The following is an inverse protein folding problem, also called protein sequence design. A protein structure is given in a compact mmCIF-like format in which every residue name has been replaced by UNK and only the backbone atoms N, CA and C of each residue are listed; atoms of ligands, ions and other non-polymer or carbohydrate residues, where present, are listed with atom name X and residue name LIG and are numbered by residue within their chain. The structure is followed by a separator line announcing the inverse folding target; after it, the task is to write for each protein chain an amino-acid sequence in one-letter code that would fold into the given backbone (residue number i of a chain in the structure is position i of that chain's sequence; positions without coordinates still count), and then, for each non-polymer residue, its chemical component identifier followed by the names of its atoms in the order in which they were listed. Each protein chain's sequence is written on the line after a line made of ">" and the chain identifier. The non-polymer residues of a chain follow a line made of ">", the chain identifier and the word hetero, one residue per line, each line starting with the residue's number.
data_IF_136429762714
#
_entry.id   IF_136429762714
#
_cell.length_a   1.000
_cell.length_b   1.000
_cell.length_c   1.000
_cell.angle_alpha   90.00
_cell.angle_beta   90.00
_cell.angle_gamma   90.00
#
_symmetry.space_group_name_H-M   'P 1'
#
loop_
_entity.id
_entity.type
_entity.pdbx_description
1 polymer ?
#
# COMPACT_ATOMS: atom_id res chain seq x y z
N UNK A 1 -17.42 -4.11 19.50
CA UNK A 1 -16.65 -3.11 20.21
C UNK A 1 -16.56 -1.79 19.57
N UNK A 2 -17.21 -1.23 21.00
CA UNK A 2 -17.31 0.33 20.77
C UNK A 2 -15.86 1.28 20.93
N UNK A 3 -15.48 1.70 19.57
CA UNK A 3 -14.40 2.19 19.63
C UNK A 3 -15.20 3.86 20.31
N UNK A 4 -14.07 4.59 20.99
CA UNK A 4 -14.18 5.93 21.07
C UNK A 4 -13.94 6.79 19.91
N UNK A 5 -14.65 7.84 19.78
CA UNK A 5 -14.41 8.44 18.63
C UNK A 5 -12.90 9.53 19.11
N UNK A 6 -12.01 9.65 18.26
CA UNK A 6 -11.05 10.68 18.78
C UNK A 6 -11.38 11.93 18.78
N UNK A 7 -10.87 12.00 20.53
CA UNK A 7 -11.38 13.59 20.40
C UNK A 7 -10.22 14.59 20.42
N UNK A 8 -10.11 15.25 18.92
CA UNK A 8 -8.98 16.68 18.93
C UNK A 8 -8.09 15.95 17.94
N UNK A 9 -7.15 15.66 18.35
CA UNK A 9 -5.42 15.17 17.23
C UNK A 9 -4.85 14.53 18.13
N UNK A 10 -4.55 13.04 17.57
CA UNK A 10 -3.35 12.03 18.49
C UNK A 10 -2.82 11.64 18.26
N UNK A 11 -1.52 11.90 18.53
CA UNK A 11 -0.04 12.03 17.64
C UNK A 11 0.23 10.54 18.30
N UNK A 12 0.66 9.50 17.32
CA UNK A 12 1.28 8.18 17.55
C UNK A 12 2.29 7.75 16.60
N UNK A 13 4.03 7.47 17.27
CA UNK A 13 5.21 7.08 17.06
C UNK A 13 5.16 5.70 16.51
N UNK A 14 4.94 5.70 15.17
CA UNK A 14 5.34 3.98 14.83
C UNK A 14 6.90 4.10 14.01
N UNK A 15 7.84 2.59 14.51
CA UNK A 15 8.89 2.85 13.90
C UNK A 15 8.47 1.62 12.94
N UNK A 16 8.37 1.60 11.82
CA UNK A 16 8.56 1.21 10.36
C UNK A 16 9.71 0.91 9.64
N UNK A 17 9.90 -0.08 8.86
CA UNK A 17 11.18 0.06 7.82
C UNK A 17 12.62 1.04 8.60
N UNK A 18 12.72 0.76 9.96
CA UNK A 18 13.60 1.18 10.83
C UNK A 18 13.71 2.78 10.68
N UNK A 19 12.46 3.47 10.24
CA UNK A 19 11.96 4.86 9.93
C UNK A 19 11.02 5.27 11.11
N UNK A 20 11.25 6.67 11.59
CA UNK A 20 10.47 6.97 12.60
C UNK A 20 8.86 7.63 11.98
N UNK A 21 7.81 7.28 11.96
CA UNK A 21 6.46 7.60 11.62
C UNK A 21 5.75 8.09 12.23
N UNK A 22 5.47 9.21 12.13
CA UNK A 22 4.79 9.89 13.30
C UNK A 22 3.46 10.37 12.76
N UNK A 23 2.50 9.38 12.98
CA UNK A 23 1.07 9.99 12.80
C UNK A 23 0.20 10.51 13.19
N UNK A 24 -0.71 11.81 12.71
CA UNK A 24 -1.39 12.35 13.64
C UNK A 24 -2.93 11.77 13.06
N UNK A 25 -3.22 11.31 13.99
CA UNK A 25 -5.42 10.84 14.11
C UNK A 25 -6.06 12.52 14.22
N UNK A 26 -6.64 12.62 12.81
CA UNK A 26 -7.61 13.78 12.96
C UNK A 26 -8.83 13.21 13.52
N UNK A 27 -9.36 13.90 14.16
CA UNK A 27 -11.14 13.76 14.13
C UNK A 27 -12.32 14.27 13.41
N UNK A 28 -12.81 13.50 12.57
CA UNK A 28 -13.74 13.81 11.96
C UNK A 28 -15.23 14.40 12.29
N UNK A 29 -15.11 14.67 13.74
CA UNK A 29 -16.26 15.77 14.34
C UNK A 29 -16.37 17.21 13.76
N UNK A 30 -17.55 17.59 13.51
CA UNK A 30 -17.49 19.10 13.06
C UNK A 30 -17.27 19.69 13.72
N UNK A 31 -17.25 20.07 14.90
CA UNK A 31 -16.21 20.83 15.65
C UNK A 31 -14.83 20.93 15.86
N UNK A 32 -14.41 19.74 15.62
CA UNK A 32 -12.74 19.35 15.48
C UNK A 32 -12.08 19.55 13.74
N UNK A 33 -13.41 19.53 12.89
CA UNK A 33 -12.89 20.05 11.55
C UNK A 33 -12.47 21.40 11.41
N UNK A 34 -13.45 21.94 12.42
CA UNK A 34 -13.55 23.87 11.92
C UNK A 34 -12.21 23.75 12.57
N UNK A 35 -11.76 22.81 13.66
CA UNK A 35 -10.59 23.62 14.63
C UNK A 35 -9.48 23.16 13.88
N UNK A 36 -9.15 22.07 13.07
CA UNK A 36 -8.28 21.62 12.07
C UNK A 36 -7.94 23.02 11.18
N UNK A 37 -8.86 22.88 10.50
CA UNK A 37 -8.94 24.01 9.24
C UNK A 37 -8.60 25.51 10.05
N UNK A 38 -9.31 25.96 11.07
CA UNK A 38 -8.86 27.14 11.67
C UNK A 38 -7.16 27.45 12.08
N UNK A 39 -6.43 26.05 12.08
CA UNK A 39 -5.33 25.62 12.64
C UNK A 39 -4.93 24.26 11.54
N UNK A 40 -4.73 25.14 10.71
CA UNK A 40 -4.28 24.16 8.89
C UNK A 40 -2.82 24.27 9.62
N UNK A 41 -1.97 25.34 9.47
CA UNK A 41 -0.48 25.62 9.90
C UNK A 41 0.33 24.35 10.92
N UNK A 42 -0.39 23.68 11.66
CA UNK A 42 -0.46 23.17 12.83
C UNK A 42 -0.46 21.68 12.55
N UNK A 43 -1.48 20.79 11.50
CA UNK A 43 -2.04 19.74 11.52
C UNK A 43 -1.80 19.57 10.05
N UNK A 44 -1.57 20.16 9.13
CA UNK A 44 -1.72 20.14 7.38
C UNK A 44 -0.25 20.78 6.64
N UNK A 45 -0.20 21.60 7.46
CA UNK A 45 2.18 21.91 7.05
C UNK A 45 2.51 20.81 7.53
N UNK A 46 3.77 20.48 6.18
CA UNK A 46 4.81 19.55 6.73
C UNK A 46 4.47 18.28 6.76
N UNK A 47 2.88 17.75 6.61
CA UNK A 47 2.89 16.26 6.04
C UNK A 47 3.19 15.67 4.82
N UNK A 48 4.26 14.94 5.22
CA UNK A 48 4.41 13.98 3.87
C UNK A 48 3.79 13.11 3.13
N UNK A 49 2.29 13.32 3.95
CA UNK A 49 1.30 12.55 3.50
C UNK A 49 0.00 12.21 3.97
N UNK A 50 -1.26 12.25 3.23
CA UNK A 50 -2.28 12.02 4.26
C UNK A 50 -3.00 11.25 3.95
N UNK A 51 -4.14 10.29 4.64
CA UNK A 51 -4.51 9.27 4.49
C UNK A 51 -6.20 10.31 4.90
N UNK A 52 -6.86 10.26 3.58
CA UNK A 52 -8.23 10.61 4.08
C UNK A 52 -9.41 9.37 3.71
N UNK A 53 -10.39 9.37 4.98
CA UNK A 53 -10.79 8.23 5.10
C UNK A 53 -12.30 9.01 4.65
N UNK A 54 -13.31 7.77 4.03
CA UNK A 54 -14.69 8.34 3.89
C UNK A 54 -15.41 6.59 4.62
N UNK A 55 -16.42 7.42 5.07
CA UNK A 55 -17.49 5.76 5.16
C UNK A 55 -18.24 5.43 3.84
N UNK A 56 -18.45 4.76 3.03
CA UNK A 56 -19.12 4.65 2.06
C UNK A 56 -20.76 3.91 3.01
N UNK A 57 -20.54 3.46 4.07
CA UNK A 57 -22.06 3.27 4.72
C UNK A 57 -22.60 4.54 5.02
N UNK A 58 -22.21 5.63 5.27
CA UNK A 58 -23.11 7.13 5.45
C UNK A 58 -23.06 8.08 4.63
N UNK A 59 -23.82 7.48 3.37
CA UNK A 59 -24.05 8.26 2.24
C UNK A 59 -24.55 10.06 2.19
N UNK A 60 -25.56 10.50 3.49
CA UNK A 60 -25.98 11.17 3.84
C UNK A 60 -24.81 12.09 4.03
N UNK A 61 -23.65 11.65 4.60
CA UNK A 61 -22.57 12.44 5.27
C UNK A 61 -21.62 12.99 3.84
N UNK A 62 -21.44 12.08 2.78
CA UNK A 62 -20.33 12.16 1.32
C UNK A 62 -20.22 13.67 0.91
N UNK A 63 -21.67 14.73 0.79
CA UNK A 63 -21.48 15.99 0.20
C UNK A 63 -20.69 16.86 1.59
N UNK A 64 -20.90 16.79 2.66
CA UNK A 64 -20.17 17.03 3.76
C UNK A 64 -18.70 17.00 4.18
N UNK A 65 -18.18 15.92 3.80
CA UNK A 65 -16.98 15.48 3.39
C UNK A 65 -16.16 15.57 2.53
N UNK A 66 -16.93 15.85 1.24
CA UNK A 66 -16.11 16.47 0.40
C UNK A 66 -15.87 17.70 0.15
N UNK A 67 -16.69 18.76 0.72
CA UNK A 67 -16.66 19.64 1.09
C UNK A 67 -15.11 20.05 2.27
N UNK A 68 -15.40 19.35 3.11
CA UNK A 68 -13.87 19.11 3.86
C UNK A 68 -12.72 19.19 3.56
N UNK A 69 -13.04 17.47 2.45
CA UNK A 69 -11.76 17.70 1.29
C UNK A 69 -11.29 18.65 0.87
N UNK A 70 -12.57 19.24 -0.01
CA UNK A 70 -11.98 20.55 -1.07
C UNK A 70 -10.93 21.59 0.22
N UNK A 71 -11.65 21.83 1.35
CA UNK A 71 -10.71 22.74 2.07
C UNK A 71 -9.20 22.17 2.41
N UNK A 72 -9.26 21.37 2.61
CA UNK A 72 -7.71 20.46 2.74
C UNK A 72 -6.90 20.60 1.63
N UNK A 73 -7.56 20.72 0.75
CA UNK A 73 -7.04 20.76 -0.86
C UNK A 73 -6.52 21.99 -0.80
N UNK A 74 -7.50 23.01 -0.43
CA UNK A 74 -6.98 24.80 -0.53
C UNK A 74 -5.63 25.02 0.16
N UNK A 75 -5.90 24.36 1.72
CA UNK A 75 -4.98 24.71 2.37
C UNK A 75 -3.85 24.10 2.12
N UNK A 76 -3.69 23.18 1.15
CA UNK A 76 -2.10 22.44 0.77
C UNK A 76 -1.66 23.05 -0.65
N UNK A 77 -2.75 23.64 -1.19
CA UNK A 77 -2.40 24.20 -1.87
C UNK A 77 -1.49 26.20 -1.58
N UNK A 78 -1.94 26.43 -0.69
CA UNK A 78 -1.96 27.58 -0.25
C UNK A 78 -0.49 27.72 0.33
N UNK A 79 -0.13 26.46 0.69
CA UNK A 79 1.48 26.35 1.39
C UNK A 79 1.92 25.80 0.10
N UNK A 80 1.66 25.51 -1.00
CA UNK A 80 2.36 25.16 -2.11
C UNK A 80 3.34 24.04 -2.02
N UNK A 81 2.35 22.87 -1.16
CA UNK A 81 2.76 21.65 -1.12
C UNK A 81 2.11 20.32 -1.99
N UNK A 82 3.21 19.40 -2.44
CA UNK A 82 3.03 18.66 -3.11
C UNK A 82 2.38 17.15 -2.71
N UNK A 83 1.91 17.30 -1.29
CA UNK A 83 1.72 16.00 -0.84
C UNK A 83 0.53 15.15 -1.22
N UNK A 84 1.32 14.17 -1.24
CA UNK A 84 0.52 13.03 -2.01
C UNK A 84 -1.29 12.54 -0.93
N UNK A 85 -1.82 11.98 -1.70
CA UNK A 85 -3.17 11.85 -0.33
C UNK A 85 -3.44 10.94 -1.51
N UNK A 86 -3.92 9.61 0.06
CA UNK A 86 -4.69 8.19 -0.31
C UNK A 86 -6.19 8.20 0.04
N UNK A 87 -6.90 8.51 -0.79
CA UNK A 87 -8.55 8.54 -0.47
C UNK A 87 -8.87 6.84 -0.03
N UNK A 88 -9.18 6.86 1.38
CA UNK A 88 -9.56 5.69 2.19
C UNK A 88 -11.12 5.71 1.90
N UNK A 89 -12.00 4.83 1.09
CA UNK A 89 -13.37 4.73 0.79
C UNK A 89 -13.41 2.90 2.02
N UNK A 90 -14.01 3.47 3.48
CA UNK A 90 -13.67 2.74 4.30
C UNK A 90 -15.20 2.16 4.76
N UNK A 91 -15.12 0.86 5.16
CA UNK A 91 -16.24 0.09 5.51
C UNK A 91 -16.97 -0.89 4.54
N UNK A 92 -15.93 -1.11 3.17
CA UNK A 92 -16.65 -1.77 2.09
C UNK A 92 -16.08 -3.41 2.68
N UNK A 93 -17.00 -2.99 3.28
CA UNK A 93 -17.03 -4.73 4.38
C UNK A 93 -17.36 -6.19 2.87
N UNK A 94 -16.91 -7.49 3.36
CA UNK A 94 -17.23 -8.22 2.51
C UNK A 94 -18.32 -8.86 1.95
N UNK A 95 -19.37 -8.32 2.62
CA UNK A 95 -21.14 -9.03 2.57
C UNK A 95 -21.80 -7.94 1.63
N UNK A 96 -21.05 -6.67 1.56
CA UNK A 96 -21.86 -5.44 0.75
C UNK A 96 -21.20 -5.02 -0.63
N UNK A 97 -19.44 -5.40 -0.32
CA UNK A 97 -18.96 -4.62 -1.53
C UNK A 97 -18.82 -5.11 -2.90
N UNK A 98 -20.28 -5.82 -2.96
CA UNK A 98 -20.84 -6.36 -4.19
C UNK A 98 -21.43 -6.03 -4.75
N UNK A 99 -22.66 -5.36 -3.87
CA UNK A 99 -23.95 -4.43 -3.72
C UNK A 99 -24.01 -3.39 -4.85
N UNK A 100 -24.93 -3.43 -5.98
CA UNK A 100 -24.90 -2.19 -6.87
C UNK A 100 -25.21 -0.91 -6.03
N UNK A 101 -25.58 -1.10 -4.96
CA UNK A 101 -25.67 0.17 -4.23
C UNK A 101 -24.35 0.99 -3.72
N UNK A 102 -23.55 -0.54 -2.97
CA UNK A 102 -22.20 0.51 -2.96
C UNK A 102 -21.42 0.61 -3.77
N UNK A 103 -21.40 0.10 -5.09
CA UNK A 103 -20.79 0.24 -6.10
C UNK A 103 -21.07 1.56 -6.88
N UNK A 104 -22.19 2.11 -6.47
CA UNK A 104 -22.37 3.31 -7.14
C UNK A 104 -22.57 4.88 -5.93
N UNK A 105 -22.45 4.06 -4.85
CA UNK A 105 -22.10 5.49 -3.70
C UNK A 105 -20.04 5.74 -3.76
N UNK A 106 -19.37 4.57 -4.46
CA UNK A 106 -17.85 4.33 -3.90
C UNK A 106 -17.16 5.33 -5.79
N UNK A 107 -18.79 4.68 -6.78
CA UNK A 107 -18.48 5.60 -7.99
C UNK A 107 -18.92 7.06 -7.85
N UNK A 108 -19.71 7.02 -7.16
CA UNK A 108 -19.98 9.31 -6.99
C UNK A 108 -18.92 9.47 -6.07
N UNK A 109 -18.26 8.98 -4.73
CA UNK A 109 -17.37 9.52 -4.10
C UNK A 109 -15.85 9.73 -5.24
N UNK A 110 -15.56 8.59 -5.82
CA UNK A 110 -14.21 8.91 -7.08
C UNK A 110 -14.58 10.12 -7.74
N UNK A 111 -15.83 9.86 -8.88
CA UNK A 111 -15.99 11.18 -9.68
C UNK A 111 -16.10 11.91 -8.90
N UNK A 112 -16.63 12.87 -8.00
CA UNK A 112 -16.60 14.15 -7.72
C UNK A 112 -15.45 14.51 -6.94
N UNK A 113 -14.57 13.19 -6.69
CA UNK A 113 -13.21 14.00 -6.30
C UNK A 113 -12.44 14.20 -7.25
N UNK A 114 -12.73 13.36 -8.35
CA UNK A 114 -11.77 13.42 -9.37
C UNK A 114 -11.71 15.07 -10.16
N UNK A 115 -13.30 15.23 -9.94
CA UNK A 115 -13.83 16.43 -10.62
C UNK A 115 -13.13 17.65 -10.03
N UNK A 116 -13.40 17.55 -8.40
CA UNK A 116 -12.84 18.69 -7.56
C UNK A 116 -11.31 19.01 -7.80
N UNK A 117 -10.84 17.74 -8.24
CA UNK A 117 -9.07 17.53 -8.47
C UNK A 117 -8.50 17.94 -9.89
N UNK A 118 -9.29 17.83 -11.28
CA UNK A 118 -8.68 17.99 -12.32
C UNK A 118 -8.24 19.03 -12.60
N UNK A 119 -8.40 20.35 -11.73
CA UNK A 119 -7.72 21.35 -12.21
C UNK A 119 -6.21 21.67 -11.02
N UNK A 120 -5.78 21.01 -10.37
CA UNK A 120 -5.23 21.35 -9.19
C UNK A 120 -4.08 20.10 -8.80
N UNK A 121 -3.75 19.15 -10.06
CA UNK A 121 -2.90 18.34 -10.38
C UNK A 121 -2.57 17.69 -9.20
N UNK A 122 -3.37 17.11 -7.63
CA UNK A 122 -2.67 16.43 -7.14
C UNK A 122 -2.49 15.21 -7.35
N UNK A 123 -1.81 14.44 -6.48
CA UNK A 123 -1.62 13.09 -6.17
C UNK A 123 -2.62 12.14 -5.33
N UNK A 124 -3.33 11.76 -6.15
CA UNK A 124 -4.39 11.43 -5.58
C UNK A 124 -4.50 9.66 -5.89
N UNK A 125 -5.07 9.00 -4.81
CA UNK A 125 -4.91 7.43 -4.88
C UNK A 125 -5.85 7.05 -4.22
N UNK A 126 -6.91 6.08 -4.58
CA UNK A 126 -8.03 5.31 -3.90
C UNK A 126 -7.86 4.18 -3.24
N UNK A 127 -8.48 3.60 -2.43
CA UNK A 127 -8.29 2.58 -1.58
C UNK A 127 -9.77 2.31 -1.30
N UNK A 128 -10.58 0.95 -1.67
CA UNK A 128 -11.31 0.72 -0.94
C UNK A 128 -10.86 -0.47 0.61
N UNK A 129 -11.42 -0.65 1.74
CA UNK A 129 -10.98 -0.86 3.13
C UNK A 129 -11.95 -1.61 3.59
N UNK A 130 -11.59 -2.45 4.25
CA UNK A 130 -12.73 -3.32 5.33
C UNK A 130 -11.74 -3.51 6.74
N UNK A 131 -12.50 -3.43 7.79
CA UNK A 131 -11.69 -4.34 9.39
C UNK A 131 -11.62 -5.72 8.71
N UNK A 132 -12.70 -6.04 8.46
CA UNK A 132 -12.81 -7.58 8.01
C UNK A 132 -12.22 -8.19 6.89
N UNK A 133 -11.61 -7.51 6.03
CA UNK A 133 -10.24 -7.69 5.29
C UNK A 133 -9.12 -6.76 5.62
N UNK A 134 -8.98 -7.22 6.77
CA UNK A 134 -7.28 -6.84 6.85
C UNK A 134 -6.36 -6.41 6.28
N UNK A 135 -6.26 -7.22 5.20
CA UNK A 135 -5.20 -7.01 3.62
C UNK A 135 -5.67 -6.02 3.34
N UNK A 136 -6.82 -5.50 3.09
CA UNK A 136 -6.80 -4.12 2.05
C UNK A 136 -6.62 -3.01 3.06
N UNK A 137 -6.22 -3.03 4.01
CA UNK A 137 -5.50 -1.69 4.72
C UNK A 137 -4.43 -1.95 4.55
N UNK A 138 -4.00 -3.23 5.02
CA UNK A 138 -2.34 -3.86 4.78
C UNK A 138 -1.97 -3.09 3.36
N UNK A 139 -2.40 -3.57 2.06
CA UNK A 139 -2.31 -2.75 1.13
C UNK A 139 -2.02 -1.20 1.10
N UNK A 140 -3.22 -0.16 1.20
CA UNK A 140 -3.08 1.16 1.46
C UNK A 140 -2.22 1.48 2.65
N UNK A 141 -2.02 0.81 3.43
CA UNK A 141 -1.12 1.48 4.54
C UNK A 141 0.75 1.61 3.75
N UNK A 142 1.09 -0.02 3.50
CA UNK A 142 2.23 -0.21 2.69
C UNK A 142 2.23 0.75 1.90
N UNK A 143 1.18 1.10 0.23
CA UNK A 143 1.75 1.87 -0.87
C UNK A 143 1.54 2.94 0.18
N UNK A 144 1.07 3.49 1.32
CA UNK A 144 1.72 5.17 1.93
C UNK A 144 2.80 5.03 2.39
N UNK A 145 3.38 4.23 2.80
CA UNK A 145 5.04 4.33 3.24
C UNK A 145 5.63 4.25 2.60
N UNK A 146 5.37 3.04 1.20
CA UNK A 146 6.26 3.47 -0.09
C UNK A 146 6.09 4.42 -0.43
N UNK A 147 5.14 5.60 -0.49
CA UNK A 147 5.63 7.18 -1.20
C UNK A 147 6.45 7.84 0.08
N UNK A 148 6.25 7.42 0.89
CA UNK A 148 7.57 8.29 2.01
C UNK A 148 8.84 7.60 1.61
N UNK A 149 9.23 6.34 1.40
CA UNK A 149 10.81 6.05 0.88
C UNK A 149 11.30 7.06 0.48
N UNK A 150 12.37 7.61 0.34
CA UNK A 150 13.23 8.33 -0.89
C UNK A 150 13.86 7.62 -1.31
N UNK A 151 13.94 6.17 -1.18
CA UNK A 151 14.80 5.08 -2.29
C UNK A 151 14.25 4.21 -3.10
N UNK A 152 12.91 4.05 -2.80
CA UNK A 152 11.73 3.18 -3.52
C UNK A 152 12.01 3.15 -4.96
N UNK A 153 12.59 4.48 -5.51
CA UNK A 153 12.18 4.18 -6.98
C UNK A 153 13.58 3.74 -7.63
N UNK A 154 14.74 3.16 -6.85
CA UNK A 154 16.11 2.66 -6.82
C UNK A 154 15.84 1.60 -6.73
N UNK A 155 15.14 1.18 -5.30
CA UNK A 155 14.97 -0.45 -5.42
C UNK A 155 13.95 -0.91 -6.19
N UNK A 156 12.79 -0.20 -6.68
CA UNK A 156 11.84 -0.91 -7.43
C UNK A 156 13.01 -1.00 -8.90
N UNK A 157 14.06 -0.36 -9.01
CA UNK A 157 14.13 -0.03 -10.63
C UNK A 157 15.51 -1.40 -10.25
N UNK A 158 16.02 -1.33 -9.01
CA UNK A 158 17.54 -3.08 -9.23
C UNK A 158 16.39 -4.41 -9.08
N UNK A 159 14.86 -4.41 -8.29
CA UNK A 159 14.71 -5.22 -8.62
C UNK A 159 13.98 -5.72 -9.96
N UNK A 160 13.45 -4.54 -10.26
CA UNK A 160 12.69 -4.74 -11.53
C UNK A 160 14.02 -5.28 -12.98
N UNK A 161 15.44 -5.02 -13.21
CA UNK A 161 16.08 -5.36 -13.42
C UNK A 161 16.77 -7.13 -13.32
N UNK A 162 16.54 -7.17 -12.16
CA UNK A 162 16.61 -8.65 -11.41
C UNK A 162 15.66 -9.26 -11.83
N UNK A 163 14.85 -8.73 -11.99
CA UNK A 163 13.21 -9.59 -12.92
C UNK A 163 13.32 -9.96 -14.17
N UNK A 164 13.41 -8.81 -14.56
CA UNK A 164 13.58 -9.11 -16.45
C UNK A 164 15.11 -9.46 -16.55
N UNK A 165 16.36 -9.78 -16.17
CA UNK A 165 17.19 -10.61 -16.36
C UNK A 165 17.16 -12.22 -16.33
N UNK A 166 15.93 -12.41 -15.47
CA UNK A 166 15.67 -14.09 -15.31
C UNK A 166 14.57 -14.58 -15.71
N UNK A 167 13.15 -13.15 -16.25
CA UNK A 167 12.00 -13.30 -16.88
C UNK A 167 11.17 -13.25 -15.55
N UNK A 168 11.18 -12.61 -14.66
CA UNK A 168 10.37 -13.47 -13.31
C UNK A 168 8.99 -12.09 -13.91
N UNK A 169 7.50 -13.32 -13.94
CA UNK A 169 6.51 -12.46 -13.54
C UNK A 169 6.43 -10.94 -12.47
N UNK A 170 6.56 -11.17 -11.60
CA UNK A 170 6.15 -10.84 -10.77
C UNK A 170 7.31 -10.97 -9.50
N UNK A 171 7.82 -9.87 -8.67
CA UNK A 171 8.57 -9.74 -7.63
C UNK A 171 8.04 -8.82 -6.85
N UNK A 172 8.46 -8.76 -5.69
CA UNK A 172 8.46 -8.33 -4.62
C UNK A 172 8.96 -8.29 -3.24
N UNK A 173 9.65 -7.42 -2.52
CA UNK A 173 10.04 -7.84 -1.29
C UNK A 173 9.15 -6.38 -0.35
N UNK A 174 8.99 -7.75 1.09
CA UNK A 174 8.33 -7.08 1.88
C UNK A 174 8.98 -7.62 3.72
N UNK A 175 8.20 -6.65 4.31
CA UNK A 175 8.85 -6.92 5.72
C UNK A 175 8.18 -8.10 6.40
N UNK A 176 8.42 -8.29 7.47
CA UNK A 176 7.80 -9.39 8.26
C UNK A 176 6.84 -9.40 8.57
N UNK A 177 6.11 -8.46 8.64
CA UNK A 177 4.49 -8.11 8.84
C UNK A 177 3.45 -7.88 7.40
N UNK A 178 4.50 -8.36 6.19
CA UNK A 178 4.02 -8.34 5.47
C UNK A 178 3.57 -6.91 4.29
N UNK A 179 4.11 -5.80 5.10
CA UNK A 179 3.94 -4.79 4.12
C UNK A 179 5.28 -4.78 2.84
N UNK A 180 4.45 -4.59 1.82
CA UNK A 180 5.11 -4.44 0.45
C UNK A 180 6.28 -3.01 0.43
N UNK A 181 8.01 -3.20 0.33
CA UNK A 181 8.51 -2.17 -0.01
C UNK A 181 8.83 -1.71 -1.00
N UNK A 182 8.96 -2.66 -2.11
CA UNK A 182 9.09 -2.81 -3.63
C UNK A 182 8.57 -3.77 -4.40
N UNK A 183 8.05 -3.61 -5.18
CA UNK A 183 7.24 -4.60 -6.17
C UNK A 183 7.76 -4.37 -7.76
N UNK A 184 7.68 -5.32 -8.79
CA UNK A 184 8.11 -5.19 -9.93
C UNK A 184 6.79 -6.24 -10.66
N UNK A 185 6.33 -5.69 -11.63
CA UNK A 185 4.95 -6.82 -12.74
C UNK A 185 5.61 -6.81 -14.07
N UNK A 186 5.73 -7.56 -14.55
CA UNK A 186 6.41 -7.54 -16.04
C UNK A 186 5.49 -6.74 -16.77
N UNK A 187 5.94 -6.55 -18.13
CA UNK A 187 4.58 -6.17 -18.78
C UNK A 187 4.43 -6.98 -19.49
N UNK A 188 4.42 -8.09 -19.94
CA UNK A 188 3.56 -9.18 -20.42
C UNK A 188 2.49 -9.72 -19.79
N UNK A 189 2.97 -9.76 -18.71
CA UNK A 189 1.63 -10.10 -17.74
C UNK A 189 0.36 -8.49 -17.26
N UNK A 190 0.60 -7.37 -17.23
CA UNK A 190 0.16 -6.53 -17.20
C UNK A 190 -0.61 -6.18 -18.73
N UNK A 191 0.04 -6.93 -20.05
CA UNK A 191 -0.43 -7.11 -21.35
C UNK A 191 -1.48 -8.06 -21.13
N UNK A 192 -1.81 -9.06 -20.81
CA UNK A 192 -2.39 -10.06 -20.90
C UNK A 192 -3.59 -10.12 -20.12
N UNK A 193 -3.92 -9.20 -18.78
CA UNK A 193 -4.73 -9.15 -17.92
C UNK A 193 -5.46 -7.50 -18.93
N UNK A 194 -5.18 -6.98 -19.35
CA UNK A 194 -6.01 -6.31 -20.12
C UNK A 194 -7.44 -6.72 -21.35
N UNK A 195 -7.22 -8.04 -21.35
CA UNK A 195 -8.09 -8.52 -22.15
C UNK A 195 -9.47 -9.37 -21.75
N UNK A 196 -8.65 -9.84 -19.98
CA UNK A 196 -9.22 -10.48 -19.38
C UNK A 196 -10.47 -9.90 -18.43
N UNK A 197 -10.58 -8.39 -18.44
CA UNK A 197 -11.14 -7.68 -17.18
C UNK A 197 -12.35 -6.82 -18.20
N UNK A 198 -13.26 -6.51 -18.13
CA UNK A 198 -14.01 -6.10 -19.10
C UNK A 198 -14.04 -4.56 -18.44
N UNK A 199 -14.46 -3.44 -19.65
CA UNK A 199 -13.78 -2.35 -19.12
C UNK A 199 -14.90 -1.63 -18.20
N UNK A 200 -16.05 -2.25 -17.75
CA UNK A 200 -17.15 -1.59 -16.89
C UNK A 200 -16.95 -1.50 -15.05
N UNK A 201 -15.53 -2.41 -14.61
CA UNK A 201 -15.85 -1.40 -13.15
C UNK A 201 -14.79 -0.58 -12.85
N UNK A 202 -15.26 0.40 -12.45
CA UNK A 202 -14.30 1.85 -12.00
C UNK A 202 -13.64 1.55 -11.36
N UNK A 203 -12.94 0.74 -10.47
CA UNK A 203 -11.64 0.33 -9.83
C UNK A 203 -11.16 -0.85 -10.39
N UNK A 204 -10.61 -0.76 -11.66
CA UNK A 204 -9.97 -2.84 -12.59
C UNK A 204 -8.81 -2.78 -11.18
N UNK A 205 -9.77 -4.18 -10.60
CA UNK A 205 -8.78 -5.05 -10.12
C UNK A 205 -7.68 -5.37 -11.05
N UNK A 206 -6.75 -4.74 -10.85
CA UNK A 206 -5.11 -5.35 -11.46
C UNK A 206 -4.61 -6.35 -10.90
N UNK A 207 -4.07 -7.25 -11.48
CA UNK A 207 -3.42 -8.34 -11.10
C UNK A 207 -2.60 -7.84 -9.83
N UNK A 208 -1.80 -6.30 -9.91
CA UNK A 208 -1.39 -5.73 -9.21
C UNK A 208 -1.63 -5.70 -7.40
N UNK A 209 -3.08 -5.32 -7.68
CA UNK A 209 -4.09 -5.59 -6.40
C UNK A 209 -4.53 -6.86 -5.76
N UNK A 210 -4.14 -7.65 -6.73
CA UNK A 210 -4.27 -9.25 -6.17
C UNK A 210 -3.34 -10.07 -5.78
N UNK A 211 -1.84 -9.31 -6.02
CA UNK A 211 -0.62 -9.65 -5.48
C UNK A 211 -0.62 -9.16 -4.22
N UNK A 212 -1.03 -7.54 -4.51
CA UNK A 212 -0.58 -6.55 -3.43
C UNK A 212 -1.28 -7.22 -2.25
N UNK A 213 -2.76 -7.91 -2.11
CA UNK A 213 -3.04 -8.40 -1.02
C UNK A 213 -3.29 -9.79 -0.77
N UNK A 214 -2.36 -10.65 -1.45
CA UNK A 214 -1.81 -12.23 -1.38
C UNK A 214 -0.78 -11.92 -0.75
N UNK A 215 0.38 -11.46 -1.42
CA UNK A 215 1.63 -11.36 -0.65
C UNK A 215 2.18 -11.65 0.94
N UNK A 216 1.26 -10.37 1.50
CA UNK A 216 0.86 -10.50 2.85
C UNK A 216 0.39 -11.99 2.94
N UNK A 217 -0.30 -12.26 2.88
CA UNK A 217 -0.96 -13.48 3.62
C UNK A 217 -0.32 -14.84 3.14
N UNK A 218 0.51 -15.30 2.00
CA UNK A 218 1.45 -16.05 1.93
C UNK A 218 2.92 -15.62 2.98
N UNK A 219 3.43 -14.53 2.87
CA UNK A 219 4.48 -14.58 3.78
C UNK A 219 3.77 -14.98 5.49
N UNK A 220 2.41 -14.42 5.90
CA UNK A 220 1.85 -15.05 6.95
C UNK A 220 1.94 -16.53 7.23
N UNK A 221 1.65 -17.15 6.48
CA UNK A 221 1.29 -18.66 5.94
C UNK A 221 2.69 -19.01 6.60
N UNK A 222 4.06 -18.38 5.58
CA UNK A 222 5.06 -19.02 5.56
C UNK A 222 5.31 -18.91 7.25
N UNK A 223 5.31 -17.40 8.15
CA UNK A 223 5.49 -17.77 9.73
C UNK A 223 5.04 -18.52 10.45
N UNK A 224 3.64 -19.02 9.81
CA UNK A 224 3.12 -19.67 10.68
C UNK A 224 3.29 -21.43 10.53
N UNK A 225 4.19 -21.98 9.53
CA UNK A 225 4.45 -23.36 9.12
C UNK A 225 6.20 -22.91 9.73
N UNK A 226 6.87 -21.77 9.75
CA UNK A 226 8.26 -22.05 10.50
C UNK A 226 7.78 -22.36 11.83
N UNK A 227 6.87 -21.60 12.59
CA UNK A 227 6.75 -21.68 13.54
C UNK A 227 6.09 -22.78 14.45
N UNK A 228 5.49 -23.45 13.06
CA UNK A 228 5.10 -24.46 13.65
C UNK A 228 5.76 -25.76 13.66
N UNK A 229 6.69 -25.62 13.20
CA UNK A 229 8.18 -26.53 12.88
C UNK A 229 9.12 -26.62 13.39
N UNK A 230 8.95 -25.66 14.30
CA UNK A 230 10.15 -25.11 15.24
C UNK A 230 11.62 -25.27 14.21
N UNK A 231 11.43 -24.85 13.40
CA UNK A 231 12.50 -24.69 12.50
C UNK A 231 12.91 -23.63 11.64
N UNK A 232 14.23 -22.86 11.35
CA UNK A 232 14.30 -21.96 10.47
C UNK A 232 14.36 -22.25 8.93
N UNK A 233 13.02 -21.31 8.45
CA UNK A 233 12.86 -21.82 6.84
C UNK A 233 13.32 -20.65 6.05
N UNK A 234 14.45 -20.82 5.11
CA UNK A 234 14.75 -19.78 4.49
C UNK A 234 13.97 -19.45 3.17
N UNK A 235 13.17 -20.45 2.60
CA UNK A 235 12.71 -20.93 1.17
C UNK A 235 11.33 -21.20 1.06
N UNK A 236 10.00 -21.49 0.84
CA UNK A 236 8.88 -21.78 0.56
C UNK A 236 8.42 -21.66 -1.29
N UNK A 237 8.37 -22.91 -1.39
CA UNK A 237 7.88 -23.09 -2.90
C UNK A 237 6.44 -23.53 -2.66
N UNK A 238 5.62 -22.30 -3.71
CA UNK A 238 3.97 -22.73 -3.60
C UNK A 238 3.20 -23.06 -5.26
N UNK A 239 3.23 -24.01 -5.89
CA UNK A 239 2.81 -24.20 -6.65
C UNK A 239 1.38 -24.57 -6.98
N UNK A 240 1.07 -23.60 -8.09
CA UNK A 240 -0.47 -22.97 -7.96
C UNK A 240 -1.01 -23.71 -9.30
N UNK A 241 -0.24 -23.77 -10.39
CA UNK A 241 -0.47 -24.82 -11.67
C UNK A 241 1.36 -25.14 -12.12
N UNK A 242 1.18 -26.30 -13.41
CA UNK A 242 2.42 -26.19 -13.98
C UNK A 242 3.37 -25.06 -14.24
N UNK A 243 2.74 -24.03 -14.44
CA UNK A 243 3.48 -22.66 -15.41
C UNK A 243 2.98 -22.22 -14.36
N UNK A 244 2.59 -21.83 -13.19
CA UNK A 244 2.41 -20.76 -11.84
C UNK A 244 3.12 -21.10 -10.73
N UNK A 245 4.15 -20.34 -10.42
CA UNK A 245 5.22 -21.25 -9.13
C UNK A 245 5.68 -20.13 -8.65
N UNK A 246 5.08 -19.51 -6.85
CA UNK A 246 4.90 -18.44 -6.05
C UNK A 246 6.14 -19.15 -5.43
N UNK A 247 7.43 -18.23 -5.33
CA UNK A 247 8.60 -18.56 -4.04
C UNK A 247 8.95 -17.65 -3.66
N UNK A 248 9.13 -18.00 -2.41
CA UNK A 248 9.19 -17.16 -0.98
C UNK A 248 10.55 -17.21 -0.42
N UNK A 249 11.69 -16.24 -0.46
CA UNK A 249 13.06 -16.28 -0.06
C UNK A 249 12.61 -15.61 1.27
N UNK A 250 13.35 -15.64 2.62
CA UNK A 250 13.61 -15.51 3.21
C UNK A 250 15.19 -14.97 3.74
N UNK A 251 15.29 -13.27 4.09
CA UNK A 251 16.36 -12.68 3.79
C UNK A 251 16.66 -11.65 5.42
N UNK A 252 17.73 -12.07 5.94
CA UNK A 252 17.99 -11.29 7.27
C UNK A 252 18.97 -9.67 6.14
N UNK A 253 18.52 -8.39 7.09
CA UNK A 253 18.86 -7.50 6.52
C UNK A 253 19.31 -6.67 8.07
N UNK A 254 20.16 -6.46 8.11
CA UNK A 254 20.81 -6.02 9.60
C UNK A 254 20.16 -6.56 10.66
N UNK A 255 19.82 -8.01 10.65
CA UNK A 255 19.54 -9.35 11.56
C UNK A 255 17.48 -8.58 11.70
N UNK A 256 17.29 -7.88 10.36
CA UNK A 256 15.55 -7.86 10.37
C UNK A 256 15.02 -8.88 9.13
N UNK A 257 14.35 -9.88 9.87
CA UNK A 257 13.13 -10.35 8.58
C UNK A 257 13.05 -9.96 7.40
N UNK A 258 13.42 -10.13 6.43
CA UNK A 258 12.72 -9.42 5.20
C UNK A 258 12.42 -10.48 3.93
N UNK A 259 11.75 -10.48 3.29
CA UNK A 259 10.54 -11.28 2.34
C UNK A 259 10.64 -11.32 0.95
N UNK A 260 11.42 -11.67 0.16
CA UNK A 260 11.07 -11.89 -1.95
C UNK A 260 9.98 -12.46 -1.42
N UNK A 261 9.11 -12.24 -2.58
CA UNK A 261 8.30 -12.98 -3.63
C UNK A 261 8.63 -12.84 -4.55
N UNK A 262 8.68 -13.88 -5.60
CA UNK A 262 9.14 -14.40 -6.74
C UNK A 262 7.58 -15.52 -7.73
N UNK A 263 6.83 -14.73 -8.43
CA UNK A 263 6.01 -15.46 -9.12
C UNK A 263 6.53 -15.62 -10.65
N UNK A 264 6.50 -17.30 -11.17
CA UNK A 264 7.37 -17.54 -12.37
C UNK A 264 6.69 -18.79 -12.84
N UNK A 265 7.09 -18.80 -14.11
CA UNK A 265 6.91 -19.97 -14.56
C UNK A 265 6.78 -21.16 -14.96
N UNK A 266 8.40 -21.51 -14.33
CA UNK A 266 8.72 -22.83 -13.75
C UNK A 266 9.77 -22.44 -13.10
N UNK A 267 9.89 -24.21 -12.45
CA UNK A 267 10.93 -24.01 -11.25
C UNK A 267 12.59 -23.90 -11.25
N UNK A 268 12.36 -24.21 -12.50
CA UNK A 268 14.11 -24.22 -12.70
C UNK A 268 14.81 -22.55 -12.60
N UNK A 269 13.91 -21.35 -12.85
CA UNK A 269 14.30 -19.97 -12.57
C UNK A 269 14.45 -20.07 -11.14
N UNK A 270 14.10 -20.78 -10.02
CA UNK A 270 14.58 -21.10 -8.70
C UNK A 270 16.13 -21.03 -8.49
N UNK A 271 16.78 -21.93 -9.20
CA UNK A 271 18.43 -21.49 -9.14
C UNK A 271 19.10 -20.54 -9.96
N UNK A 272 18.48 -19.70 -11.22
CA UNK A 272 18.83 -18.71 -11.41
C UNK A 272 18.53 -17.47 -10.32
N UNK A 273 18.01 -17.63 -9.60
CA UNK A 273 17.28 -16.49 -8.35
C UNK A 273 18.66 -16.51 -7.32
N UNK A 274 18.39 -18.21 -7.06
CA UNK A 274 19.30 -18.03 -5.91
C UNK A 274 21.27 -17.32 -6.45
N UNK A 275 21.67 -17.84 -7.54
CA UNK A 275 22.58 -17.24 -7.96
C UNK A 275 22.86 -15.63 -8.06
N UNK A 276 21.38 -15.01 -8.58
CA UNK A 276 21.78 -13.34 -8.57
C UNK A 276 21.31 -12.74 -7.81
N UNK A 277 20.42 -13.42 -6.45
CA UNK A 277 19.94 -13.02 -5.25
C UNK A 277 20.89 -12.14 -4.54
N UNK A 278 22.01 -12.72 -4.46
CA UNK A 278 22.99 -12.12 -3.61
C UNK A 278 23.72 -10.61 -4.22
N UNK A 279 23.62 -10.73 -5.28
CA UNK A 279 23.71 -9.41 -6.34
C UNK A 279 22.58 -8.57 -6.40
N UNK A 280 21.28 -8.81 -6.33
CA UNK A 280 20.67 -7.47 -5.83
C UNK A 280 20.70 -7.19 -4.29
N UNK A 281 20.96 -8.01 -3.39
CA UNK A 281 20.95 -7.70 -1.88
C UNK A 281 22.02 -6.92 -2.25
N UNK A 282 23.52 -6.79 -2.89
CA UNK A 282 24.34 -5.64 -2.60
C UNK A 282 23.89 -4.89 -3.11
N UNK A 283 23.20 -4.21 -4.38
CA UNK A 283 22.86 -3.31 -4.67
C UNK A 283 21.30 -2.85 -3.88
N UNK A 284 20.80 -3.57 -3.06
CA UNK A 284 19.50 -3.13 -2.43
C UNK A 284 19.44 -2.92 -1.08
N UNK A 285 20.58 -3.50 -0.29
CA UNK A 285 20.54 -3.78 1.23
C UNK A 285 20.80 -2.00 1.84
N UNK A 286 21.90 -1.03 1.32
CA UNK A 286 21.94 -0.65 1.55
C UNK A 286 21.26 0.95 1.38
N UNK A 287 20.35 0.82 0.41
CA UNK A 287 18.89 1.58 -0.29
C UNK A 287 17.68 1.26 0.95
N UNK A 288 18.03 -0.20 1.84
CA UNK A 288 16.87 -0.35 2.78
C UNK A 288 17.67 0.29 3.91
N UNK A 289 18.37 0.35 4.45
CA UNK A 289 19.36 0.66 5.67
C UNK A 289 19.19 2.36 5.71
N UNK A 290 19.70 3.12 4.50
CA UNK A 290 19.07 4.63 4.30
C UNK A 290 18.12 5.21 4.48
N UNK A 291 16.92 3.94 4.18
CA UNK A 291 15.89 4.28 4.64
C UNK A 291 15.77 4.86 5.94
N UNK A 292 15.90 4.00 6.90
CA UNK A 292 16.29 4.11 8.23
C UNK A 292 16.96 5.24 9.04
N UNK A 293 18.23 5.61 8.22
CA UNK A 293 18.84 6.26 8.90
C UNK A 293 18.52 8.08 8.46
N UNK A 294 17.84 8.14 7.19
CA UNK A 294 17.62 9.51 6.95
C UNK A 294 16.22 10.58 7.26
N UNK A 295 15.15 9.51 8.35
CA UNK A 295 14.34 9.98 8.53
C UNK A 295 14.86 10.92 10.12
N UNK A 296 14.95 12.23 9.52
CA UNK A 296 15.61 13.48 10.72
C UNK A 296 16.51 13.81 10.69
N UNK A 297 16.73 14.73 10.27
CA UNK A 297 17.67 16.28 10.17
C UNK A 297 16.97 17.34 9.54
#
# INVERSE_FOLDING_TARGET
>A
LGLKPTLGAEIKHLETFGSHVFTRDLSGQDKSREKILNRAPIYLYDADLIYYFIDVRDPERIDECLQYFNQILENIKLYKQKTPILVIISKVDPDIKDTNEIKDVVYQIVNRIEEITQEKKFNIEFFLTSIFSVYTILRAYSHGLSLLSPNRKLINFNLGRFSEDIDIKISMLMNEQGLILADFYSSTLLGEIKYTFSESQPLKSSVKNVFEILAPQITNLYKIFEKFRETDINEAIYKISPDDIIIIKKILIENNPMFFLFFVDNEEKNEKIDEFLPLLLEKTQDLIIRFRTHGFY
#
